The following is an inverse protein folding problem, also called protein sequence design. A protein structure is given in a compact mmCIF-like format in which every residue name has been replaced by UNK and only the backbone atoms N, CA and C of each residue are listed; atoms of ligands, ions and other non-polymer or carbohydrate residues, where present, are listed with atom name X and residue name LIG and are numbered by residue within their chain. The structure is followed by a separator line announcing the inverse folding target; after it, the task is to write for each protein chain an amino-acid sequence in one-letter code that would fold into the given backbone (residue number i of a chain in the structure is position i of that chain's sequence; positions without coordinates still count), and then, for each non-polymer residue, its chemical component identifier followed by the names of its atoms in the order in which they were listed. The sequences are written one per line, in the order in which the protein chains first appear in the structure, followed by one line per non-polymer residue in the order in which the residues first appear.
data_IF_627113441527
#
_entry.id   IF_627113441527
#
_cell.length_a   1.000
_cell.length_b   1.000
_cell.length_c   1.000
_cell.angle_alpha   90.00
_cell.angle_beta   90.00
_cell.angle_gamma   90.00
#
_symmetry.space_group_name_H-M   'P 1'
#
loop_
_entity.id
_entity.type
_entity.pdbx_description
1 polymer ?
#
# COMPACT_ATOMS: atom_id res chain seq x y z
N UNK A 1 -35.93 15.98 -25.83
CA UNK A 1 -36.03 14.99 -24.50
C UNK A 1 -34.68 14.32 -24.60
N UNK A 2 -33.06 14.77 -24.43
CA UNK A 2 -32.27 14.42 -25.83
C UNK A 2 -30.90 14.25 -24.70
N UNK A 3 -31.16 13.83 -23.43
CA UNK A 3 -29.83 14.45 -22.49
C UNK A 3 -28.88 12.74 -21.79
N UNK A 4 -29.98 11.45 -22.15
CA UNK A 4 -29.74 10.48 -21.25
C UNK A 4 -28.73 9.25 -22.26
N UNK A 5 -28.95 9.30 -24.07
CA UNK A 5 -28.50 8.75 -24.84
C UNK A 5 -27.14 7.99 -24.33
N UNK A 6 -26.20 9.61 -24.76
CA UNK A 6 -24.84 8.87 -24.56
C UNK A 6 -24.26 9.09 -23.31
N UNK A 7 -24.90 9.20 -22.34
CA UNK A 7 -24.11 8.81 -21.13
C UNK A 7 -23.51 7.29 -20.65
N UNK A 8 -23.85 6.35 -21.56
CA UNK A 8 -23.23 5.29 -21.04
C UNK A 8 -22.31 5.14 -22.55
N UNK A 9 -21.99 6.04 -23.61
CA UNK A 9 -21.09 5.89 -24.44
C UNK A 9 -19.78 5.79 -24.13
N UNK A 10 -18.97 4.63 -24.27
CA UNK A 10 -18.10 4.10 -23.69
C UNK A 10 -16.71 4.98 -24.75
N UNK A 11 -15.83 5.67 -23.55
CA UNK A 11 -14.99 6.24 -24.44
C UNK A 11 -13.41 5.56 -24.73
N UNK A 12 -12.89 4.87 -23.86
CA UNK A 12 -12.00 4.06 -23.62
C UNK A 12 -12.25 2.82 -23.03
N UNK A 13 -12.11 1.77 -23.69
CA UNK A 13 -11.84 0.31 -23.31
C UNK A 13 -10.31 -0.50 -23.24
N UNK A 14 -10.26 -1.02 -22.10
CA UNK A 14 -8.98 -2.18 -21.87
C UNK A 14 -9.64 -3.54 -21.04
N UNK A 15 -10.52 -4.38 -21.81
CA UNK A 15 -10.75 -5.40 -21.15
C UNK A 15 -9.74 -6.34 -20.65
N UNK A 16 -9.74 -7.18 -19.76
CA UNK A 16 -10.71 -7.22 -18.87
C UNK A 16 -10.66 -6.02 -17.27
N UNK A 17 -9.85 -5.22 -17.41
CA UNK A 17 -9.60 -4.52 -16.54
C UNK A 17 -10.28 -3.73 -16.30
N UNK A 18 -11.00 -2.50 -17.16
CA UNK A 18 -11.25 -1.05 -17.20
C UNK A 18 -11.88 -0.25 -17.94
N UNK A 19 -13.45 0.19 -18.08
CA UNK A 19 -14.04 1.13 -18.65
C UNK A 19 -14.54 2.22 -18.31
N UNK A 20 -13.91 3.17 -19.08
CA UNK A 20 -14.32 4.27 -19.28
C UNK A 20 -15.73 4.88 -19.96
N UNK A 21 -16.53 5.90 -19.45
CA UNK A 21 -17.83 6.11 -19.96
C UNK A 21 -17.90 7.58 -20.62
N UNK A 22 -18.52 8.06 -21.22
CA UNK A 22 -18.52 9.69 -21.72
C UNK A 22 -19.34 10.43 -20.69
N UNK A 23 -19.73 9.80 -19.95
CA UNK A 23 -20.47 10.78 -18.44
C UNK A 23 -19.08 10.85 -17.28
N UNK A 24 -18.10 10.14 -17.72
CA UNK A 24 -16.71 9.97 -16.22
C UNK A 24 -17.02 8.95 -15.52
N UNK A 25 -17.95 8.28 -15.69
CA UNK A 25 -18.29 6.33 -15.00
C UNK A 25 -16.79 5.96 -15.12
N UNK A 26 -16.21 5.30 -14.41
CA UNK A 26 -15.22 4.12 -14.23
C UNK A 26 -15.60 2.72 -13.88
N UNK A 27 -15.65 1.93 -14.59
CA UNK A 27 -15.68 0.70 -14.41
C UNK A 27 -14.77 -0.28 -14.28
N UNK A 28 -14.01 -0.69 -13.15
CA UNK A 28 -13.17 -1.46 -12.87
C UNK A 28 -13.30 -2.77 -12.41
N UNK A 29 -12.93 -3.87 -13.40
CA UNK A 29 -13.17 -5.27 -13.11
C UNK A 29 -12.26 -5.99 -12.28
N UNK A 30 -11.12 -5.21 -12.42
CA UNK A 30 -9.29 -5.79 -11.66
C UNK A 30 -9.29 -5.33 -11.17
N UNK A 31 -8.46 -5.57 -9.92
CA UNK A 31 -7.85 -5.26 -9.01
C UNK A 31 -8.20 -4.52 -7.95
N UNK A 32 -10.02 -4.37 -7.83
CA UNK A 32 -10.21 -3.75 -6.71
C UNK A 32 -11.51 -4.35 -5.58
N UNK A 33 -10.70 -5.36 -5.86
CA UNK A 33 -10.89 -6.51 -4.74
C UNK A 33 -10.54 -5.81 -3.47
N UNK A 34 -11.29 -5.85 -1.83
CA UNK A 34 -10.28 -4.95 -1.04
C UNK A 34 -10.59 -6.52 0.20
N UNK A 35 -9.64 -6.60 0.84
CA UNK A 35 -9.43 -7.55 2.35
C UNK A 35 -9.32 -6.00 3.29
N UNK A 36 -9.41 -6.19 4.83
CA UNK A 36 -9.68 -5.63 5.99
C UNK A 36 -8.37 -5.81 6.00
N UNK A 37 -7.34 -4.99 6.77
CA UNK A 37 -6.06 -5.12 7.95
C UNK A 37 -6.15 -6.14 8.96
N UNK A 38 -5.71 -7.30 9.01
CA UNK A 38 -5.11 -7.50 10.15
C UNK A 38 -4.54 -7.49 11.73
N UNK A 39 -4.70 -7.13 12.45
CA UNK A 39 -4.27 -6.05 13.36
C UNK A 39 -2.91 -7.03 14.12
N UNK A 40 -2.82 -8.31 13.87
CA UNK A 40 -1.68 -9.08 13.72
C UNK A 40 -0.44 -8.60 13.14
N UNK A 41 -0.74 -9.03 12.09
CA UNK A 41 0.21 -8.79 10.98
C UNK A 41 0.13 -7.77 9.90
N UNK A 42 -0.88 -6.60 10.22
CA UNK A 42 -0.93 -4.93 9.40
C UNK A 42 -1.83 -4.23 9.83
N UNK A 43 -1.38 -2.75 9.31
CA UNK A 43 -2.26 -1.94 9.95
C UNK A 43 -2.45 -0.72 8.63
N UNK A 44 -3.43 -0.09 8.67
CA UNK A 44 -3.72 0.51 7.74
C UNK A 44 -3.19 2.51 8.03
N UNK A 45 -2.50 3.04 7.39
CA UNK A 45 -2.01 4.70 7.86
C UNK A 45 -2.19 5.63 6.57
N UNK A 46 -2.46 6.78 6.95
CA UNK A 46 -2.59 7.83 6.25
C UNK A 46 -0.82 8.21 6.20
N UNK A 47 -0.83 8.90 4.56
CA UNK A 47 0.40 8.88 4.04
C UNK A 47 0.13 10.11 4.33
N UNK A 48 -0.64 10.99 3.44
CA UNK A 48 -0.83 12.21 3.45
C UNK A 48 -2.86 12.56 3.56
N UNK A 49 -3.12 13.38 4.46
CA UNK A 49 -4.61 13.60 4.93
C UNK A 49 -4.89 14.75 3.98
N UNK A 50 -4.28 15.25 3.16
CA UNK A 50 -4.91 16.52 1.92
C UNK A 50 -5.31 15.61 0.63
N UNK A 51 -4.58 14.65 0.38
CA UNK A 51 -4.63 13.96 -1.15
C UNK A 51 -5.75 12.78 -0.27
N UNK A 52 -5.76 12.37 1.15
CA UNK A 52 -6.33 10.89 1.36
C UNK A 52 -5.55 9.67 0.95
N UNK A 53 -3.87 10.08 0.63
CA UNK A 53 -3.34 8.80 0.33
C UNK A 53 -2.40 7.85 1.45
N UNK A 54 -2.70 6.73 1.48
CA UNK A 54 -2.62 5.99 2.30
C UNK A 54 -1.52 4.76 1.91
N UNK A 55 -1.75 4.11 3.41
CA UNK A 55 -1.14 2.70 2.86
C UNK A 55 -1.12 1.37 3.86
N UNK A 56 -1.46 0.45 3.51
CA UNK A 56 -0.90 -0.58 4.45
C UNK A 56 0.42 -1.69 4.57
N UNK A 57 0.80 -1.29 6.04
CA UNK A 57 1.55 -1.12 6.60
C UNK A 57 1.85 -3.40 7.10
N UNK A 58 2.81 -3.93 6.82
CA UNK A 58 3.15 -4.89 7.09
C UNK A 58 4.35 -5.16 8.22
N UNK A 59 4.13 -6.10 9.23
CA UNK A 59 5.50 -6.65 9.91
C UNK A 59 5.82 -7.83 10.01
N UNK A 60 7.19 -8.54 10.08
CA UNK A 60 7.21 -9.57 10.47
C UNK A 60 6.16 -9.95 12.05
N UNK A 61 6.23 -11.32 12.25
CA UNK A 61 5.65 -11.46 13.58
C UNK A 61 7.06 -11.34 14.71
N UNK A 62 6.76 -11.25 15.51
CA UNK A 62 7.41 -11.30 16.34
C UNK A 62 8.56 -12.09 16.71
N UNK A 63 10.04 -12.32 16.35
CA UNK A 63 10.77 -13.83 16.92
C UNK A 63 10.68 -14.26 17.98
N UNK A 64 10.69 -15.75 17.19
CA UNK A 64 10.62 -16.34 18.71
C UNK A 64 11.70 -16.94 18.64
N UNK A 65 11.78 -17.23 20.41
CA UNK A 65 13.18 -17.60 21.00
C UNK A 65 13.90 -18.81 20.59
N UNK A 66 13.02 -19.71 19.47
CA UNK A 66 13.95 -20.87 18.87
C UNK A 66 14.00 -20.65 17.62
N UNK A 67 14.26 -19.24 17.04
CA UNK A 67 14.76 -18.94 16.08
C UNK A 67 15.90 -19.19 16.00
N UNK A 68 17.23 -19.73 15.20
CA UNK A 68 18.26 -19.51 14.84
C UNK A 68 18.72 -17.53 14.75
N UNK A 69 19.27 -16.77 15.60
CA UNK A 69 20.02 -15.68 15.02
C UNK A 69 19.33 -14.74 14.33
N UNK A 70 18.20 -13.81 14.57
CA UNK A 70 17.86 -12.84 13.36
C UNK A 70 18.86 -12.38 13.21
N UNK A 71 18.24 -11.20 12.27
CA UNK A 71 19.26 -9.45 11.95
C UNK A 71 20.08 -9.56 12.86
N UNK A 72 21.57 -9.36 13.16
CA UNK A 72 22.50 -8.88 13.61
C UNK A 72 21.95 -7.52 14.80
N UNK A 73 21.89 -7.36 15.93
CA UNK A 73 21.50 -5.93 16.21
C UNK A 73 22.15 -4.37 16.05
N UNK A 74 21.41 -4.10 15.73
CA UNK A 74 22.02 -2.84 14.88
C UNK A 74 22.74 -2.35 16.21
N UNK A 75 23.54 -0.89 16.29
CA UNK A 75 24.57 -0.31 16.74
C UNK A 75 23.95 0.60 17.99
N UNK A 76 22.62 -0.17 18.64
CA UNK A 76 22.01 0.10 19.83
C UNK A 76 20.88 -1.18 20.39
N UNK A 77 21.48 -2.53 19.88
CA UNK A 77 20.50 -3.88 20.32
C UNK A 77 19.05 -4.18 19.83
N UNK A 78 18.58 -2.71 19.07
CA UNK A 78 17.64 -3.15 18.50
C UNK A 78 17.61 -3.71 17.04
N UNK A 79 16.57 -4.63 16.95
CA UNK A 79 16.75 -4.87 15.36
C UNK A 79 16.05 -4.34 14.14
N UNK A 80 17.68 -3.50 13.59
CA UNK A 80 17.08 -2.96 12.25
C UNK A 80 15.91 -3.90 10.87
N UNK A 81 15.03 -3.47 10.51
CA UNK A 81 14.90 -4.46 9.21
C UNK A 81 14.91 -3.62 8.13
N UNK A 82 15.08 -3.89 6.93
CA UNK A 82 14.62 -3.44 5.94
C UNK A 82 13.58 -3.22 5.49
N UNK A 83 12.79 -2.13 4.21
CA UNK A 83 12.04 -1.47 4.45
C UNK A 83 12.02 -1.79 2.84
N UNK A 84 10.51 -2.09 2.24
CA UNK A 84 10.23 -2.40 0.84
C UNK A 84 8.94 -1.23 1.00
N UNK A 85 9.13 -0.45 0.09
CA UNK A 85 8.11 0.24 -0.39
C UNK A 85 7.14 -0.36 -1.39
N UNK A 86 6.51 -0.58 -1.91
CA UNK A 86 5.66 -1.14 -2.63
C UNK A 86 4.77 -0.31 -2.87
N UNK A 87 4.48 -0.57 -4.76
CA UNK A 87 3.37 0.46 -5.43
C UNK A 87 2.64 -0.80 -6.30
N UNK A 88 1.14 -0.81 -6.45
CA UNK A 88 0.88 -1.73 -7.19
C UNK A 88 0.75 -1.53 -8.16
N UNK A 89 0.69 -2.44 -9.23
CA UNK A 89 0.54 -2.23 -10.72
C UNK A 89 -0.35 -1.62 -11.22
N UNK A 90 -0.87 -2.02 -12.51
CA UNK A 90 -2.14 -1.42 -13.23
C UNK A 90 -2.28 -0.09 -13.84
N UNK A 91 -0.61 0.86 -14.13
CA UNK A 91 -0.63 1.60 -15.41
C UNK A 91 -1.70 2.83 -14.74
N UNK A 92 -1.32 3.16 -13.40
CA UNK A 92 -2.07 4.06 -12.35
C UNK A 92 -3.69 3.98 -12.56
N UNK A 93 -4.34 3.15 -13.55
CA UNK A 93 -5.66 2.96 -13.65
C UNK A 93 -6.61 2.19 -12.76
N UNK A 94 -6.10 0.90 -12.24
CA UNK A 94 -6.40 -0.15 -11.62
C UNK A 94 -5.58 -0.06 -10.50
N UNK A 95 -6.23 -1.46 -9.50
CA UNK A 95 -5.34 -2.00 -8.60
C UNK A 95 -5.64 -1.30 -7.12
N UNK A 96 -5.68 -2.16 -5.80
CA UNK A 96 -4.97 -1.11 -5.02
C UNK A 96 -3.78 -2.29 -3.68
N UNK A 97 -3.51 -1.26 -2.70
CA UNK A 97 -2.85 -1.84 -1.54
C UNK A 97 -3.63 -2.92 -0.75
N UNK A 98 -5.02 -3.06 -0.99
CA UNK A 98 -5.49 -3.67 0.12
C UNK A 98 -6.43 -4.94 -0.85
N UNK A 99 -5.67 -5.08 -2.28
CA UNK A 99 -5.83 -6.14 -2.77
C UNK A 99 -5.43 -7.85 -1.97
N UNK A 100 -6.40 -9.00 -1.94
CA UNK A 100 -6.55 -10.04 -1.19
C UNK A 100 -4.93 -10.77 -1.63
N UNK A 101 -4.70 -10.75 -3.08
CA UNK A 101 -3.53 -11.58 -3.59
C UNK A 101 -2.13 -11.02 -3.14
N UNK A 102 -2.05 -9.88 -3.01
CA UNK A 102 -0.95 -9.01 -2.69
C UNK A 102 -1.05 -9.64 -0.98
N UNK A 103 -1.91 -9.27 -0.14
CA UNK A 103 -2.05 -9.12 1.22
C UNK A 103 -1.67 -10.46 1.60
N UNK A 104 -2.02 -11.73 1.06
CA UNK A 104 -1.33 -12.79 1.52
C UNK A 104 0.14 -12.77 0.59
N UNK A 105 0.19 -12.27 0.00
CA UNK A 105 1.68 -12.40 -0.65
C UNK A 105 2.36 -11.66 0.72
N UNK A 106 2.24 -10.35 1.11
CA UNK A 106 2.93 -9.67 1.50
C UNK A 106 3.24 -10.53 3.15
N UNK A 107 2.22 -11.32 3.65
CA UNK A 107 1.99 -11.55 4.93
C UNK A 107 3.29 -12.76 5.10
N UNK A 108 3.02 -13.46 3.74
CA UNK A 108 4.11 -14.63 3.68
C UNK A 108 5.37 -14.15 3.26
N UNK A 109 5.88 -12.79 2.61
CA UNK A 109 7.06 -11.93 2.39
C UNK A 109 7.38 -11.21 3.65
N UNK A 110 6.85 -10.95 4.28
CA UNK A 110 7.14 -10.51 5.83
C UNK A 110 7.86 -11.28 6.71
N UNK A 111 7.36 -12.30 7.20
CA UNK A 111 7.27 -13.65 8.13
C UNK A 111 8.59 -14.13 7.59
N UNK A 112 9.02 -14.26 6.03
CA UNK A 112 10.09 -15.28 5.25
C UNK A 112 11.10 -14.54 5.67
N UNK A 113 11.50 -13.37 4.79
CA UNK A 113 12.40 -11.99 5.20
C UNK A 113 12.51 -11.09 5.58
N UNK A 114 11.70 -11.23 6.79
CA UNK A 114 12.12 -10.44 7.55
C UNK A 114 11.98 -8.85 7.50
N UNK A 115 11.45 -8.41 6.96
CA UNK A 115 11.29 -6.99 6.17
C UNK A 115 10.17 -6.25 6.37
N UNK A 116 10.11 -5.18 6.51
CA UNK A 116 8.60 -4.34 6.63
C UNK A 116 8.01 -3.87 5.17
N UNK A 117 6.86 -3.91 4.96
CA UNK A 117 6.46 -3.71 4.16
C UNK A 117 5.30 -2.47 3.79
N UNK A 118 5.38 -1.33 2.62
CA UNK A 118 4.37 -0.50 2.81
C UNK A 118 3.77 -0.63 1.45
N UNK A 119 2.60 -0.52 1.38
CA UNK A 119 2.08 -1.07 0.24
C UNK A 119 1.28 0.04 0.24
N UNK A 120 1.67 1.11 -0.77
CA UNK A 120 1.30 2.06 -0.86
C UNK A 120 -0.65 1.75 -2.08
N UNK A 121 -1.44 3.02 -1.22
CA UNK A 121 -2.54 3.21 -1.96
C UNK A 121 -2.34 4.73 -2.60
N UNK A 122 -2.28 4.90 -3.85
CA UNK A 122 -1.95 6.07 -4.68
C UNK A 122 -3.40 5.97 -5.43
N UNK A 123 -4.11 7.54 -5.50
CA UNK A 123 -5.24 7.84 -6.46
C UNK A 123 -4.75 7.23 -7.54
N UNK A 124 -6.38 6.81 -8.29
CA UNK A 124 -5.97 6.29 -9.79
C UNK A 124 -6.92 7.71 -10.43
N UNK A 125 -5.79 7.25 -11.61
CA UNK A 125 -6.62 7.79 -13.37
C UNK A 125 -7.63 6.82 -13.49
N UNK A 126 -8.86 7.78 -14.82
CA UNK A 126 -9.10 9.31 -15.12
C UNK A 126 -9.20 10.09 -13.59
N UNK A 127 -9.40 9.57 -12.78
CA UNK A 127 -9.90 10.65 -11.60
C UNK A 127 -9.46 11.43 -10.91
N UNK A 128 -7.84 10.86 -10.72
CA UNK A 128 -6.47 11.78 -10.07
C UNK A 128 -5.52 11.45 -11.80
N UNK A 129 -5.44 12.45 -12.83
CA UNK A 129 -4.55 11.72 -14.28
C UNK A 129 -3.23 12.22 -13.84
N UNK A 130 -2.14 11.93 -14.33
CA UNK A 130 -0.90 12.33 -14.27
C UNK A 130 -0.71 13.65 -14.33
N UNK A 131 -0.29 14.40 -13.52
CA UNK A 131 0.72 13.97 -12.87
C UNK A 131 0.56 13.69 -10.97
N UNK A 132 -1.31 13.59 -10.99
CA UNK A 132 -1.38 13.28 -9.57
C UNK A 132 -0.95 12.18 -9.06
N UNK A 133 -1.51 11.20 -9.78
CA UNK A 133 -1.16 9.72 -9.50
C UNK A 133 0.16 9.29 -9.45
N UNK A 134 1.05 9.85 -9.94
CA UNK A 134 2.42 9.98 -10.10
C UNK A 134 3.39 10.72 -8.71
N UNK A 135 2.65 11.69 -7.90
CA UNK A 135 3.03 12.78 -7.23
C UNK A 135 2.71 11.77 -5.66
N UNK A 136 1.91 11.39 -5.49
CA UNK A 136 1.37 10.38 -4.68
C UNK A 136 2.32 9.32 -4.65
N UNK A 137 2.36 8.53 -5.36
CA UNK A 137 3.60 7.38 -5.70
C UNK A 137 4.93 8.10 -4.51
N UNK A 138 5.53 9.09 -5.40
CA UNK A 138 6.42 10.02 -5.16
C UNK A 138 6.81 10.39 -3.64
N UNK A 139 5.64 10.19 -3.04
CA UNK A 139 5.41 11.17 -1.74
C UNK A 139 5.92 9.83 -0.57
N UNK A 140 5.19 8.53 -1.07
CA UNK A 140 5.60 7.49 0.38
C UNK A 140 7.04 7.50 0.21
N UNK A 141 7.77 7.67 -0.18
CA UNK A 141 9.33 7.48 0.34
C UNK A 141 9.59 8.12 1.35
N UNK A 142 9.52 9.51 1.17
CA UNK A 142 9.72 10.73 2.23
C UNK A 142 8.83 10.44 3.09
N UNK A 143 7.92 10.61 3.40
CA UNK A 143 6.97 9.42 4.54
C UNK A 143 7.31 9.04 5.54
N UNK A 144 8.02 7.87 4.51
CA UNK A 144 8.76 6.60 5.26
C UNK A 144 10.07 6.74 5.94
N UNK A 145 11.12 8.13 5.21
CA UNK A 145 11.81 8.48 5.57
C UNK A 145 11.99 9.35 6.78
N UNK A 146 10.41 9.96 6.98
CA UNK A 146 10.28 10.90 7.79
C UNK A 146 9.81 9.83 9.62
N UNK A 147 8.98 8.92 9.04
CA UNK A 147 8.89 7.93 10.45
C UNK A 147 10.08 7.77 11.45
N UNK A 148 9.80 7.78 12.71
CA UNK A 148 10.90 8.08 13.75
C UNK A 148 10.89 6.35 14.52
N UNK A 149 11.50 6.03 14.73
CA UNK A 149 11.65 4.70 15.55
C UNK A 149 11.23 5.23 16.72
N UNK A 150 10.30 3.96 17.37
CA UNK A 150 9.60 4.00 18.33
C UNK A 150 10.37 4.39 19.71
N UNK A 151 10.35 5.14 20.79
CA UNK A 151 11.35 5.15 21.98
C UNK A 151 11.77 3.70 22.48
N UNK A 152 12.70 3.32 22.43
CA UNK A 152 13.74 2.43 23.04
C UNK A 152 13.19 2.22 24.38
N UNK A 153 12.27 0.98 25.05
CA UNK A 153 12.17 0.70 26.81
C UNK A 153 13.59 1.30 27.39
N UNK A 154 13.33 2.27 28.21
CA UNK A 154 14.53 2.89 29.22
C UNK A 154 15.12 1.46 29.83
N UNK A 155 16.33 0.85 30.08
CA UNK A 155 16.41 0.11 31.13
C UNK A 155 16.28 0.86 32.37
N UNK A 156 15.70 -0.26 33.06
CA UNK A 156 15.44 -0.17 34.31
C UNK A 156 16.48 0.43 35.24
N UNK A 157 16.30 1.67 36.00
CA UNK A 157 17.58 1.63 36.92
C UNK A 157 18.10 0.78 37.65
N UNK A 158 19.18 0.87 38.32
CA UNK A 158 20.07 -0.18 39.30
C UNK A 158 19.44 -0.28 40.57
#
# INVERSE_FOLDING_TARGET
MDSESGKDEIVYEWMPCIRIYKSGRVDRFFGSEFVPADAASSVDAVIDPVSGVSARLYRPPSPSPLEPEGPAPGPRGALRLPILVYYHGGGFCIGSAFNPIFHAYFNALVARARVLVVSVEYRLAPEHPVPGTYADACGAPQWVASARPSPQPQPNPP
#
